data_IF_106350681228
#
_entry.id   IF_106350681228
#
_cell.length_a   1.000
_cell.length_b   1.000
_cell.length_c   1.000
_cell.angle_alpha   90.00
_cell.angle_beta   90.00
_cell.angle_gamma   90.00
#
_symmetry.space_group_name_H-M   'P 1'
#
loop_
_entity.id
_entity.type
_entity.pdbx_description
1 polymer ?
#
# COMPACT_ATOMS: atom_id res chain seq x y z
N UNK A 1 15.65 4.39 -13.56
CA UNK A 1 14.69 3.75 -12.89
C UNK A 1 13.32 4.81 -12.65
N UNK A 2 12.61 4.57 -13.70
CA UNK A 2 11.12 5.00 -13.84
C UNK A 2 10.29 5.04 -12.76
N UNK A 3 9.81 5.98 -11.48
CA UNK A 3 9.34 5.75 -10.29
C UNK A 3 7.65 6.02 -11.20
N UNK A 4 7.24 4.48 -11.79
CA UNK A 4 5.59 4.34 -11.85
C UNK A 4 4.97 3.89 -10.57
N UNK A 5 4.19 4.84 -10.30
CA UNK A 5 3.59 5.58 -9.34
C UNK A 5 2.12 4.52 -9.71
N UNK A 6 1.47 3.97 -8.53
CA UNK A 6 0.12 3.38 -8.41
C UNK A 6 -0.69 4.37 -8.75
N UNK A 7 -1.78 4.32 -9.64
CA UNK A 7 -3.20 4.80 -10.19
C UNK A 7 -3.75 4.87 -8.76
N UNK A 8 -4.63 5.56 -9.06
CA UNK A 8 -5.62 5.37 -7.60
C UNK A 8 -6.15 4.62 -7.49
N UNK A 9 -6.69 3.22 -8.78
CA UNK A 9 -7.52 2.70 -8.91
C UNK A 9 -6.83 0.98 -8.50
N UNK A 10 -5.51 1.69 -8.61
CA UNK A 10 -4.41 0.23 -8.21
C UNK A 10 -3.99 0.26 -6.62
N UNK A 11 -4.32 1.39 -6.42
CA UNK A 11 -4.02 2.27 -4.71
C UNK A 11 -5.55 1.24 -3.91
N UNK A 12 -7.11 1.54 -4.76
CA UNK A 12 -8.29 1.45 -3.88
C UNK A 12 -8.02 -0.29 -4.16
N UNK A 13 -8.02 -1.20 -5.07
CA UNK A 13 -7.54 -2.44 -5.05
C UNK A 13 -6.56 -2.98 -4.09
N UNK A 14 -5.15 -1.91 -4.06
CA UNK A 14 -4.72 -2.76 -2.85
C UNK A 14 -4.81 -2.66 -1.26
N UNK A 15 -5.65 -1.63 -1.04
CA UNK A 15 -6.09 -1.38 0.61
C UNK A 15 -7.50 -2.52 0.62
N UNK A 16 -7.84 -2.68 -0.39
CA UNK A 16 -9.24 -3.91 -0.19
C UNK A 16 -8.74 -4.99 -0.08
N UNK A 17 -7.73 -5.92 -0.61
CA UNK A 17 -6.61 -6.89 -0.61
C UNK A 17 -5.91 -6.80 0.82
N UNK A 18 -5.23 -6.13 0.93
CA UNK A 18 -4.64 -5.72 2.57
C UNK A 18 -5.58 -5.93 3.66
N UNK A 19 -7.60 -5.29 3.14
CA UNK A 19 -7.99 -5.63 4.59
C UNK A 19 -8.77 -6.93 4.34
N UNK A 20 -8.66 -7.62 3.10
CA UNK A 20 -8.67 -9.26 3.23
C UNK A 20 -8.00 -10.40 3.74
N UNK A 21 -6.69 -9.36 4.18
CA UNK A 21 -5.72 -9.99 4.66
C UNK A 21 -4.46 -11.13 3.40
N UNK A 22 -4.71 -11.17 2.36
CA UNK A 22 -4.10 -11.73 1.28
C UNK A 22 -3.16 -11.40 1.24
N UNK A 23 -1.76 -12.54 1.15
CA UNK A 23 -0.76 -12.76 0.34
C UNK A 23 -0.32 -11.89 -0.30
N UNK A 24 0.91 -11.18 0.20
CA UNK A 24 1.78 -10.35 -1.02
C UNK A 24 1.74 -11.05 -2.08
N UNK A 25 2.39 -12.06 -1.82
CA UNK A 25 2.34 -12.96 -3.45
C UNK A 25 1.42 -12.86 -4.24
N UNK A 26 -0.01 -13.08 -4.10
CA UNK A 26 -1.28 -12.92 -4.59
C UNK A 26 -1.25 -11.91 -4.96
N UNK A 27 -1.27 -10.98 -4.09
CA UNK A 27 -1.08 -9.42 -4.92
C UNK A 27 -0.63 -9.10 -5.82
N UNK A 28 1.12 -9.55 -5.57
CA UNK A 28 1.79 -9.35 -6.71
C UNK A 28 1.16 -9.56 -8.09
N UNK A 29 0.62 -11.18 -7.73
CA UNK A 29 -0.01 -11.66 -9.32
C UNK A 29 -1.05 -11.05 -9.44
N UNK A 30 -2.07 -10.61 -8.40
CA UNK A 30 -3.28 -10.00 -9.29
C UNK A 30 -2.92 -8.28 -9.41
N UNK A 31 -1.93 -7.40 -8.94
CA UNK A 31 -1.91 -6.10 -9.77
C UNK A 31 -1.02 -6.09 -10.32
N UNK A 32 -0.10 -7.39 -11.21
CA UNK A 32 1.42 -7.59 -11.77
C UNK A 32 2.30 -6.28 -11.50
N UNK A 33 2.15 -6.32 -9.97
CA UNK A 33 3.51 -5.40 -10.11
C UNK A 33 4.59 -5.96 -8.97
N UNK A 34 5.65 -5.42 -8.66
CA UNK A 34 7.03 -6.25 -7.84
C UNK A 34 6.69 -5.62 -6.72
N UNK A 35 6.82 -6.77 -5.73
CA UNK A 35 7.02 -6.42 -3.90
C UNK A 35 7.17 -5.95 -3.61
N UNK A 36 8.71 -5.14 -4.16
CA UNK A 36 9.09 -3.97 -3.80
C UNK A 36 8.18 -3.25 -3.87
N UNK A 37 7.67 -2.74 -5.46
CA UNK A 37 7.09 -1.21 -5.54
C UNK A 37 5.48 -1.73 -4.02
N UNK A 38 4.72 -2.56 -4.12
CA UNK A 38 3.95 -3.10 -3.32
C UNK A 38 4.37 -2.46 -1.29
N UNK A 39 5.51 -3.05 -1.38
CA UNK A 39 6.04 -2.89 -0.13
C UNK A 39 6.22 -1.50 0.04
N UNK A 40 6.54 -0.61 -1.14
CA UNK A 40 7.03 0.99 -0.90
C UNK A 40 5.48 1.43 -0.75
N UNK A 41 4.65 1.09 -1.25
CA UNK A 41 3.23 1.41 -1.07
C UNK A 41 2.11 1.33 -0.05
N UNK A 42 2.43 0.49 0.64
CA UNK A 42 2.19 0.29 2.16
C UNK A 42 3.08 0.89 3.02
N UNK A 43 4.65 1.28 2.61
CA UNK A 43 4.98 1.89 3.84
C UNK A 43 4.54 3.42 3.72
N UNK A 44 4.07 3.67 2.41
CA UNK A 44 3.96 5.16 1.95
C UNK A 44 2.45 4.93 3.26
N UNK A 45 0.91 4.19 2.56
CA UNK A 45 -0.06 3.98 3.76
C UNK A 45 0.18 4.27 5.07
N UNK A 46 0.96 3.52 5.82
CA UNK A 46 1.53 3.74 7.04
C UNK A 46 1.89 4.74 7.20
N UNK A 47 2.70 5.52 6.51
CA UNK A 47 3.43 6.90 7.20
C UNK A 47 2.39 7.61 6.74
N UNK A 48 1.47 7.97 5.81
CA UNK A 48 0.28 9.10 6.15
C UNK A 48 -1.08 9.08 6.91
N UNK A 49 -1.02 7.15 7.83
CA UNK A 49 -2.20 6.78 9.00
C UNK A 49 -0.89 7.37 10.41
N UNK A 50 0.30 7.04 10.46
CA UNK A 50 1.14 7.88 11.58
C UNK A 50 1.24 9.22 11.23
N UNK A 51 0.82 10.15 10.54
CA UNK A 51 0.94 11.43 10.50
C UNK A 51 -0.48 11.76 10.70
N UNK A 52 -1.75 11.25 10.30
CA UNK A 52 -3.07 11.41 10.95
C UNK A 52 -3.35 11.27 12.10
N UNK A 53 -2.65 10.39 12.80
CA UNK A 53 -3.03 9.54 14.29
C UNK A 53 -1.85 10.69 15.46
N UNK A 54 -1.69 12.00 15.30
CA UNK A 54 -0.27 12.70 16.18
C UNK A 54 -1.34 13.51 17.07
N UNK A 55 -1.50 13.38 18.17
CA UNK A 55 -1.75 14.22 19.09
C UNK A 55 -2.85 13.95 20.05
N UNK A 56 -2.68 12.26 20.76
CA UNK A 56 -3.43 12.62 22.15
C UNK A 56 -2.11 13.16 23.43
N UNK A 57 -1.75 14.15 24.09
CA UNK A 57 -1.03 14.49 24.90
C UNK A 57 -1.67 13.51 26.28
N UNK A 58 -0.54 13.37 26.87
CA UNK A 58 -0.33 13.01 28.30
C UNK A 58 0.14 14.23 28.77
#
# INVERSE_FOLDING_TARGET
MSRKYFTINERNKLEVLLKENYKITRITEILKKDRATIYREIKRFIRCFKKKGGKNED
#
